data_IF_354843263200
#
_entry.id   IF_354843263200
#
_cell.length_a   1.000
_cell.length_b   1.000
_cell.length_c   1.000
_cell.angle_alpha   90.00
_cell.angle_beta   90.00
_cell.angle_gamma   90.00
#
_symmetry.space_group_name_H-M   'P 1'
#
loop_
_entity.id
_entity.type
_entity.pdbx_description
1 polymer ?
#
# COMPACT_ATOMS: atom_id res chain seq x y z
N UNK A 1 -4.94 -16.60 17.62
CA UNK A 1 -5.48 -15.27 17.18
C UNK A 1 -6.67 -15.08 16.61
N UNK A 2 -7.26 -14.08 16.63
CA UNK A 2 -8.85 -13.92 15.03
C UNK A 2 -8.73 -12.84 15.18
N UNK A 3 -8.31 -12.46 13.76
CA UNK A 3 -8.22 -11.01 13.15
C UNK A 3 -9.69 -10.66 12.62
N UNK A 4 -9.75 -9.61 12.91
CA UNK A 4 -10.82 -8.57 12.64
C UNK A 4 -11.34 -8.52 10.65
N UNK A 5 -12.03 -8.96 10.02
CA UNK A 5 -12.13 -8.49 8.96
C UNK A 5 -12.94 -7.57 8.53
N UNK A 6 -12.39 -6.70 7.25
CA UNK A 6 -13.00 -5.33 7.12
C UNK A 6 -14.03 -5.36 6.28
N UNK A 7 -15.11 -4.50 6.22
CA UNK A 7 -15.93 -4.35 5.01
C UNK A 7 -15.57 -3.39 4.13
N UNK A 8 -16.82 -3.00 3.71
CA UNK A 8 -17.16 -2.17 2.57
C UNK A 8 -16.87 -0.58 3.28
N UNK A 9 -17.48 -0.43 4.71
CA UNK A 9 -17.56 0.90 5.39
C UNK A 9 -15.93 1.46 5.73
N UNK A 10 -15.12 0.39 5.85
CA UNK A 10 -13.94 0.47 6.70
C UNK A 10 -13.10 1.10 4.99
N UNK A 11 -13.39 0.92 4.06
CA UNK A 11 -12.79 1.42 3.09
C UNK A 11 -13.61 2.60 1.85
N UNK A 12 -14.67 2.50 2.56
CA UNK A 12 -15.45 3.65 1.43
C UNK A 12 -14.76 4.85 0.96
N UNK A 13 -14.05 5.65 2.40
CA UNK A 13 -13.22 6.79 2.13
C UNK A 13 -11.97 6.61 0.69
N UNK A 14 -11.90 5.39 0.83
CA UNK A 14 -10.62 5.32 -0.88
C UNK A 14 -11.53 4.90 -2.06
N UNK A 15 -12.82 4.15 -1.78
CA UNK A 15 -13.73 3.95 -3.03
C UNK A 15 -14.08 5.24 -3.34
N UNK A 16 -14.47 5.79 -2.88
CA UNK A 16 -15.41 7.02 -2.97
C UNK A 16 -14.54 7.97 -3.37
N UNK A 17 -13.09 8.26 -3.14
CA UNK A 17 -12.35 9.43 -3.48
C UNK A 17 -11.17 9.27 -4.20
N UNK A 18 -11.23 7.61 -4.90
CA UNK A 18 -10.15 7.81 -6.22
C UNK A 18 -10.71 7.72 -7.51
N UNK A 19 -9.88 7.84 -8.16
CA UNK A 19 -10.22 7.59 -9.59
C UNK A 19 -9.87 6.96 -10.92
N UNK A 20 -10.38 6.67 -11.81
CA UNK A 20 -9.63 5.89 -12.87
C UNK A 20 -8.56 6.92 -13.91
N UNK A 21 -7.22 6.30 -13.71
CA UNK A 21 -5.91 6.94 -14.57
C UNK A 21 -5.00 6.90 -14.21
N UNK A 22 -3.79 7.38 -14.45
CA UNK A 22 -2.44 7.48 -13.94
C UNK A 22 -2.08 8.49 -13.11
N UNK A 23 -2.59 9.33 -12.65
CA UNK A 23 -2.39 10.16 -11.78
C UNK A 23 -2.33 9.43 -10.19
N UNK A 24 -1.46 9.80 -9.94
CA UNK A 24 -1.33 9.37 -8.10
C UNK A 24 -2.86 9.27 -6.96
N UNK A 25 -3.37 10.44 -7.34
CA UNK A 25 -5.23 10.39 -6.93
C UNK A 25 -6.02 9.08 -7.44
N UNK A 26 -5.52 8.51 -8.28
CA UNK A 26 -6.12 7.17 -9.34
C UNK A 26 -6.04 6.07 -7.81
N UNK A 27 -4.26 6.13 -7.11
CA UNK A 27 -4.52 5.23 -6.02
C UNK A 27 -4.15 5.41 -4.50
N UNK A 28 -4.34 6.80 -4.25
CA UNK A 28 -4.62 7.54 -3.54
C UNK A 28 -5.08 8.44 -3.16
N UNK A 29 -6.26 8.59 -1.93
CA UNK A 29 -7.45 9.31 -1.90
C UNK A 29 -6.42 11.10 -1.85
N UNK A 30 -7.24 11.85 -1.46
CA UNK A 30 -6.87 13.69 -1.83
C UNK A 30 -7.42 13.48 -0.36
N UNK A 31 -6.07 14.80 0.16
CA UNK A 31 -6.26 15.17 1.93
C UNK A 31 -5.22 14.71 2.36
N UNK A 32 -4.19 14.30 1.94
CA UNK A 32 -3.00 14.09 2.55
C UNK A 32 -2.50 14.97 2.46
N UNK A 33 -1.05 15.55 3.12
CA UNK A 33 0.05 17.01 2.95
C UNK A 33 1.31 16.52 2.00
N UNK A 34 1.27 15.01 1.74
CA UNK A 34 2.21 14.75 0.78
C UNK A 34 2.01 13.68 -0.17
N UNK A 35 2.70 13.05 -1.21
CA UNK A 35 2.23 12.15 -2.10
C UNK A 35 3.61 11.73 -2.81
N UNK A 36 3.50 10.26 -2.87
CA UNK A 36 5.14 10.02 -3.51
C UNK A 36 4.44 8.72 -3.82
N UNK A 37 5.63 8.06 -4.98
CA UNK A 37 6.10 7.14 -5.60
C UNK A 37 7.04 6.25 -5.32
N UNK A 38 7.13 4.76 -4.51
CA UNK A 38 8.81 4.46 -4.32
C UNK A 38 8.52 2.74 -5.20
N UNK A 39 9.66 3.01 -5.42
CA UNK A 39 9.78 1.86 -6.86
C UNK A 39 10.25 0.23 -5.88
N UNK A 40 9.55 -0.65 -6.48
CA UNK A 40 9.62 -1.96 -5.57
C UNK A 40 11.09 -2.90 -6.04
N UNK A 41 11.79 -3.13 -5.63
CA UNK A 41 12.95 -4.07 -6.47
C UNK A 41 12.80 -5.28 -6.88
N UNK A 42 13.73 -5.35 -8.16
CA UNK A 42 13.30 -6.43 -8.98
C UNK A 42 13.86 -7.67 -8.64
N UNK A 43 14.64 -7.64 -7.56
CA UNK A 43 15.46 -9.01 -6.63
C UNK A 43 14.90 -9.05 -5.28
N UNK A 44 15.19 -10.16 -4.69
CA UNK A 44 14.77 -10.32 -3.50
C UNK A 44 15.20 -9.99 -2.13
N UNK A 45 16.57 -9.57 -2.13
CA UNK A 45 17.44 -9.01 -1.25
C UNK A 45 16.94 -7.80 -1.31
N UNK A 46 16.61 -6.88 -2.28
CA UNK A 46 16.18 -5.86 -2.25
C UNK A 46 14.69 -5.56 -1.97
N UNK A 47 13.70 -6.40 -2.41
CA UNK A 47 12.45 -6.47 -1.78
C UNK A 47 12.36 -6.26 -0.46
N UNK A 48 13.00 -7.41 -0.06
CA UNK A 48 13.10 -7.79 1.43
C UNK A 48 13.54 -6.14 2.37
N UNK A 49 14.32 -5.93 1.83
CA UNK A 49 15.56 -4.46 2.42
C UNK A 49 14.25 -3.53 2.34
N UNK A 50 13.95 -3.21 1.32
CA UNK A 50 12.64 -2.10 0.63
C UNK A 50 11.77 -1.83 1.64
N UNK A 51 10.81 -3.89 2.19
CA UNK A 51 9.66 -3.76 2.64
C UNK A 51 9.62 -3.66 4.26
N UNK A 52 10.76 -3.89 4.75
CA UNK A 52 11.22 -4.04 6.74
C UNK A 52 11.45 -1.95 6.52
N UNK A 53 12.10 -1.78 5.15
CA UNK A 53 12.17 -0.36 6.12
C UNK A 53 11.19 0.20 5.65
N UNK A 54 10.42 0.21 4.51
CA UNK A 54 8.75 0.87 4.92
C UNK A 54 7.99 0.64 5.55
N UNK A 55 7.62 -0.92 6.42
CA UNK A 55 6.91 -0.84 7.47
C UNK A 55 7.78 -0.28 8.65
N UNK A 56 9.08 -0.09 8.83
CA UNK A 56 9.78 0.73 9.83
C UNK A 56 9.06 2.13 10.24
N UNK A 57 8.98 2.68 8.62
CA UNK A 57 9.02 3.96 8.80
C UNK A 57 7.35 4.51 8.91
N UNK A 58 6.99 3.83 8.12
CA UNK A 58 5.07 3.85 8.50
C UNK A 58 4.70 3.36 10.15
N UNK A 59 5.51 2.73 10.70
CA UNK A 59 5.10 2.37 12.32
C UNK A 59 5.80 3.89 12.93
N UNK A 60 6.82 4.57 12.69
CA UNK A 60 7.30 5.83 13.37
C UNK A 60 6.35 6.54 13.45
N UNK A 61 5.55 6.68 12.23
CA UNK A 61 4.46 7.17 11.88
C UNK A 61 3.00 7.62 12.64
N UNK A 62 2.67 6.13 12.84
CA UNK A 62 1.53 5.25 13.41
C UNK A 62 1.87 4.66 14.81
N UNK A 63 2.22 5.00 16.30
CA UNK A 63 2.79 4.43 17.21
C UNK A 63 1.29 3.30 17.81
N UNK A 64 0.50 3.67 17.30
CA UNK A 64 -0.87 2.52 17.88
C UNK A 64 -0.77 1.57 16.59
N UNK A 65 -0.48 0.67 16.80
CA UNK A 65 -0.36 -0.77 16.30
C UNK A 65 -1.60 -1.41 15.35
N UNK A 66 -2.69 -0.76 15.19
CA UNK A 66 -3.57 -1.24 14.57
C UNK A 66 -3.86 -0.30 13.09
N UNK A 67 -3.34 -1.33 12.44
CA UNK A 67 -3.40 -1.36 10.83
C UNK A 67 -4.67 -2.34 9.84
N UNK A 68 -5.09 -1.61 8.72
CA UNK A 68 -5.80 -2.47 8.02
C UNK A 68 -5.08 -2.72 6.67
N UNK A 69 -4.66 -4.45 6.69
CA UNK A 69 -3.97 -4.97 5.10
C UNK A 69 -4.78 -5.13 4.57
N UNK A 70 -4.72 -4.51 2.81
CA UNK A 70 -5.62 -5.38 2.27
C UNK A 70 -4.65 -6.14 0.96
N UNK A 71 -5.13 -7.52 0.93
CA UNK A 71 -4.62 -8.15 0.28
C UNK A 71 -5.50 -8.00 -1.09
N UNK A 72 -5.03 -8.05 -2.25
CA UNK A 72 -5.41 -7.64 -3.95
C UNK A 72 -5.83 -9.36 -4.50
N UNK A 73 -6.84 -9.62 -4.72
CA UNK A 73 -7.62 -10.73 -5.70
C UNK A 73 -6.78 -10.44 -7.38
N UNK A 74 -6.30 -11.21 -7.43
CA UNK A 74 -5.54 -11.23 -9.32
C UNK A 74 -5.74 -12.68 -8.90
N UNK A 75 -5.61 -13.75 -8.51
CA UNK A 75 -5.26 -15.42 -8.70
C UNK A 75 -3.72 -15.32 -8.88
N UNK A 76 -3.59 -14.65 -8.97
CA UNK A 76 -1.89 -14.85 -8.79
C UNK A 76 -1.16 -15.26 -7.28
N UNK A 77 -1.33 -13.98 -6.27
CA UNK A 77 -0.39 -14.24 -5.04
C UNK A 77 -1.57 -15.33 -4.01
N UNK A 78 -1.43 -16.11 -3.30
CA UNK A 78 -2.12 -15.92 -1.91
C UNK A 78 -2.59 -15.03 -0.93
N UNK A 79 -4.06 -15.01 -1.16
CA UNK A 79 -4.44 -14.68 0.00
C UNK A 79 -4.72 -15.08 1.20
N UNK A 80 -4.06 -14.70 2.72
CA UNK A 80 -4.35 -15.07 3.68
C UNK A 80 -5.87 -14.64 3.88
N UNK A 81 -6.56 -15.88 4.71
CA UNK A 81 -8.23 -16.11 4.82
C UNK A 81 -8.90 -15.89 3.26
N UNK A 82 -8.56 -17.06 2.53
CA UNK A 82 -9.26 -16.78 1.05
C UNK A 82 -10.91 -16.77 1.18
N UNK A 83 -11.01 -17.24 2.29
CA UNK A 83 -12.86 -17.49 2.48
C UNK A 83 -13.61 -16.62 2.83
N UNK A 84 -12.51 -15.20 3.21
CA UNK A 84 -13.10 -13.82 4.34
C UNK A 84 -14.32 -13.24 3.06
N UNK A 85 -15.17 -12.46 3.42
CA UNK A 85 -15.64 -11.56 2.13
C UNK A 85 -14.87 -10.56 1.68
N UNK A 86 -15.05 -10.30 0.19
CA UNK A 86 -13.68 -9.03 -0.53
C UNK A 86 -14.95 -8.11 -0.69
N UNK A 87 -14.12 -7.52 -0.59
CA UNK A 87 -14.56 -5.53 -1.51
C UNK A 87 -13.84 -5.19 -2.29
N UNK A 88 -14.91 -4.09 -3.21
CA UNK A 88 -14.83 -3.80 -4.10
C UNK A 88 -14.04 -2.46 -3.99
N UNK A 89 -12.43 -2.22 -4.68
CA UNK A 89 -11.67 -1.02 -4.95
C UNK A 89 -11.57 -0.70 -5.50
N UNK A 90 -10.79 0.42 -6.17
CA UNK A 90 -10.18 0.96 -7.15
C UNK A 90 -11.37 0.82 -8.45
N UNK A 91 -10.97 0.72 -9.81
CA UNK A 91 -12.33 0.41 -11.00
C UNK A 91 -12.63 -1.23 -10.26
N UNK A 92 -12.78 -1.48 -9.14
CA UNK A 92 -13.99 -3.34 -8.93
C UNK A 92 -12.74 -3.89 -8.32
N UNK A 93 -11.44 -3.48 -8.49
CA UNK A 93 -10.76 -5.29 -7.94
C UNK A 93 -11.43 -5.01 -6.60
N UNK A 94 -10.91 -6.51 -6.39
CA UNK A 94 -11.38 -7.31 -5.13
C UNK A 94 -10.45 -7.58 -3.96
N UNK A 95 -10.69 -6.63 -2.53
CA UNK A 95 -9.45 -7.26 -1.78
C UNK A 95 -10.18 -7.81 -0.17
N UNK A 96 -9.56 -8.71 0.21
CA UNK A 96 -9.98 -8.92 1.52
C UNK A 96 -8.98 -7.80 2.44
N UNK A 97 -9.87 -7.44 3.30
CA UNK A 97 -9.43 -6.11 4.40
C UNK A 97 -9.11 -6.99 5.36
N UNK A 98 -7.88 -6.78 6.07
CA UNK A 98 -7.85 -7.39 7.60
C UNK A 98 -7.20 -6.59 8.49
N UNK A 99 -7.86 -6.38 9.99
CA UNK A 99 -7.15 -5.75 10.81
C UNK A 99 -6.36 -6.40 11.42
N UNK A 100 -4.87 -6.14 11.65
CA UNK A 100 -3.81 -6.75 11.64
C UNK A 100 -2.93 -5.40 12.33
N UNK A 101 -1.67 -5.93 12.50
CA UNK A 101 -0.52 -5.42 13.01
C UNK A 101 0.90 -5.15 11.51
N UNK A 102 1.67 -3.97 12.04
CA UNK A 102 2.75 -4.18 11.22
C UNK A 102 3.92 -5.53 11.23
N UNK A 103 3.68 -6.52 12.17
CA UNK A 103 4.47 -7.51 12.03
C UNK A 103 3.71 -8.65 11.48
N UNK A 104 2.10 -8.80 11.29
CA UNK A 104 1.11 -9.80 10.28
C UNK A 104 1.49 -8.77 8.71
N UNK A 105 1.52 -7.14 9.03
CA UNK A 105 1.67 -6.83 7.86
C UNK A 105 3.20 -7.53 6.85
N UNK A 106 4.47 -8.32 7.50
CA UNK A 106 5.57 -8.61 6.82
C UNK A 106 5.65 -10.30 7.17
N UNK A 107 4.49 -10.72 7.50
CA UNK A 107 4.70 -12.22 7.83
C UNK A 107 3.09 -12.86 7.53
N UNK A 108 1.98 -12.17 7.22
CA UNK A 108 0.62 -13.27 6.85
C UNK A 108 0.60 -13.53 5.49
N UNK A 109 1.78 -13.32 4.90
CA UNK A 109 1.86 -13.91 3.02
C UNK A 109 3.10 -14.26 2.95
N UNK A 110 3.53 -15.57 2.00
CA UNK A 110 4.55 -15.75 1.45
C UNK A 110 4.17 -15.75 -0.04
N UNK A 111 4.52 -14.60 -0.55
CA UNK A 111 3.74 -14.23 -1.79
C UNK A 111 4.55 -14.73 -2.59
N UNK A 112 4.10 -14.76 -4.18
CA UNK A 112 5.02 -15.27 -5.37
C UNK A 112 5.88 -14.15 -5.44
N UNK A 113 6.98 -14.46 -5.92
CA UNK A 113 8.00 -13.46 -6.43
C UNK A 113 8.80 -12.46 -5.10
N UNK A 114 8.68 -12.92 -4.27
CA UNK A 114 8.74 -12.24 -3.00
C UNK A 114 8.03 -11.23 -2.75
N UNK A 115 6.48 -11.01 -2.93
CA UNK A 115 6.13 -9.67 -2.89
C UNK A 115 4.99 -10.40 -1.36
N UNK A 116 5.82 -10.25 -0.31
CA UNK A 116 4.94 -10.11 0.96
C UNK A 116 4.48 -9.15 1.21
N UNK A 117 4.61 -8.33 1.54
CA UNK A 117 3.76 -7.19 1.84
C UNK A 117 2.41 -7.08 0.91
N UNK A 118 1.37 -6.87 1.93
CA UNK A 118 0.03 -6.47 0.90
C UNK A 118 -0.01 -5.06 0.35
N UNK A 119 -1.20 -5.32 -0.80
CA UNK A 119 -1.11 -4.13 -1.72
C UNK A 119 -2.22 -3.22 -0.96
N UNK A 120 -2.53 -3.21 -0.14
CA UNK A 120 -2.56 -1.83 0.95
C UNK A 120 -2.69 -1.97 1.97
N UNK A 121 -2.33 -1.10 2.44
CA UNK A 121 -1.79 -0.73 4.36
C UNK A 121 -2.20 0.52 4.67
N UNK A 122 -2.82 0.96 5.92
CA UNK A 122 -3.71 2.09 6.11
C UNK A 122 -3.63 1.81 7.72
N UNK A 123 -3.49 3.08 8.54
CA UNK A 123 -3.84 2.95 10.23
C UNK A 123 -5.32 3.31 10.29
N UNK A 124 -5.85 3.00 11.31
CA UNK A 124 -7.10 3.16 12.09
C UNK A 124 -7.29 4.94 11.96
N UNK A 125 -6.55 5.49 12.26
CA UNK A 125 -6.47 7.27 12.15
C UNK A 125 -6.39 7.53 10.37
N UNK A 126 -6.32 7.06 9.48
CA UNK A 126 -5.76 6.96 8.08
C UNK A 126 -4.72 8.28 8.09
N UNK A 127 -4.21 8.71 8.91
CA UNK A 127 -3.26 9.59 9.03
C UNK A 127 -2.00 8.95 7.50
N UNK A 128 -2.01 7.72 6.98
CA UNK A 128 -1.27 7.86 6.05
C UNK A 128 -2.06 6.56 4.88
N UNK A 129 -1.78 6.63 3.67
CA UNK A 129 -1.72 4.65 2.69
C UNK A 129 -1.06 4.75 2.19
N UNK A 130 -0.88 3.33 1.93
CA UNK A 130 -0.12 2.81 0.59
C UNK A 130 -0.77 2.10 -0.13
N UNK A 131 -0.38 2.30 -1.11
CA UNK A 131 -1.13 1.05 -2.51
C UNK A 131 -0.12 0.63 -3.55
N UNK A 132 -0.31 -0.12 -4.02
CA UNK A 132 0.39 -1.14 -5.24
C UNK A 132 -0.96 -2.10 -5.97
N UNK A 133 -1.05 -1.64 -7.89
CA UNK A 133 -2.03 -2.93 -7.93
C UNK A 133 -0.56 -3.71 -7.91
N UNK A 134 -1.25 -4.76 -8.79
CA UNK A 134 -0.61 -6.46 -9.23
C UNK A 134 0.40 -6.17 -10.40
N UNK A 135 0.34 -5.19 -11.60
CA UNK A 135 1.06 -4.94 -12.45
C UNK A 135 1.96 -3.33 -11.96
N UNK A 136 1.98 -3.07 -11.25
CA UNK A 136 2.45 -1.74 -10.71
C UNK A 136 3.97 -2.69 -10.03
N UNK A 137 4.99 -1.95 -10.58
CA UNK A 137 6.18 -2.13 -9.96
C UNK A 137 6.71 -1.18 -9.14
N UNK A 138 5.83 -0.16 -8.15
CA UNK A 138 5.82 0.62 -7.30
C UNK A 138 4.36 0.81 -6.61
N UNK A 139 4.86 1.33 -5.53
CA UNK A 139 3.77 1.85 -4.66
C UNK A 139 3.41 3.33 -4.91
N UNK A 140 2.38 3.24 -4.25
CA UNK A 140 1.90 4.99 -4.13
C UNK A 140 1.88 4.84 -3.19
N UNK A 141 2.16 6.23 -2.49
CA UNK A 141 1.74 6.41 -0.70
C UNK A 141 1.43 7.99 -0.63
N UNK A 142 0.33 8.00 0.54
CA UNK A 142 -0.39 9.12 1.09
C UNK A 142 -0.26 9.65 2.58
N UNK A 143 0.36 10.88 3.06
CA UNK A 143 0.70 10.75 4.23
C UNK A 143 1.27 12.46 4.65
N UNK A 144 1.75 12.22 5.78
CA UNK A 144 2.66 13.53 6.61
C UNK A 144 3.72 13.62 5.74
N UNK A 145 3.64 15.03 5.20
CA UNK A 145 5.37 15.54 4.95
C UNK A 145 6.87 14.92 4.95
N UNK A 146 6.78 14.50 6.68
CA UNK A 146 7.35 13.95 7.74
C UNK A 146 7.84 12.36 7.58
N UNK A 147 6.91 11.86 6.83
CA UNK A 147 6.84 10.43 6.50
C UNK A 147 7.50 10.17 5.25
N UNK A 148 6.85 11.11 3.96
CA UNK A 148 7.49 11.53 2.52
C UNK A 148 9.13 11.77 2.35
N UNK A 149 9.67 12.83 3.49
CA UNK A 149 10.27 13.35 3.98
C UNK A 149 11.57 12.06 4.26
N UNK A 150 10.85 11.12 5.01
CA UNK A 150 11.73 10.24 5.82
C UNK A 150 12.24 8.83 4.91
N UNK A 151 10.61 8.47 3.62
CA UNK A 151 11.54 7.91 2.56
C UNK A 151 11.78 8.40 1.70
N UNK A 152 12.53 9.77 1.32
CA UNK A 152 13.34 10.37 0.66
C UNK A 152 14.83 10.41 0.88
N UNK A 153 15.08 9.95 2.75
CA UNK A 153 16.39 9.95 3.26
C UNK A 153 16.65 8.71 2.95
N UNK A 154 15.47 7.65 2.93
CA UNK A 154 15.84 6.18 3.23
C UNK A 154 16.86 5.77 1.96
N UNK A 155 18.04 4.96 2.36
CA UNK A 155 18.59 4.41 1.14
C UNK A 155 18.11 3.27 0.46
N UNK A 156 17.28 2.64 1.01
CA UNK A 156 16.75 1.35 0.68
C UNK A 156 15.27 1.58 0.41
N UNK A 157 14.81 3.07 -0.34
CA UNK A 157 13.57 3.42 -0.87
C UNK A 157 14.02 4.08 -1.80
N UNK A 158 13.66 4.23 -3.04
CA UNK A 158 13.68 4.55 -4.47
C UNK A 158 12.03 6.04 -3.94
N UNK A 159 12.51 6.69 -3.54
CA UNK A 159 11.06 7.35 -3.64
C UNK A 159 11.02 8.96 -4.56
N UNK A 160 10.11 8.82 -5.39
CA UNK A 160 9.88 10.10 -5.54
C UNK A 160 8.61 11.12 -5.41
N UNK A 161 8.48 11.77 -4.90
CA UNK A 161 7.79 12.93 -4.36
C UNK A 161 6.96 13.15 -5.27
N UNK A 162 5.14 13.62 -5.51
CA UNK A 162 4.40 13.43 -6.56
C UNK A 162 3.12 14.90 -6.51
N UNK A 163 2.88 15.76 -7.29
CA UNK A 163 1.79 16.73 -6.74
C UNK A 163 0.68 15.28 -7.37
N UNK A 164 -0.49 16.08 -6.50
CA UNK A 164 -1.65 15.06 -6.39
C UNK A 164 -2.50 14.59 -7.87
N UNK A 165 -2.24 15.43 -9.00
CA UNK A 165 -2.22 15.43 -10.01
C UNK A 165 -1.93 14.72 -11.06
N UNK A 166 -0.34 14.64 -10.20
CA UNK A 166 0.83 14.07 -11.65
C UNK A 166 0.67 12.52 -11.92
N UNK A 167 1.27 12.13 -12.88
CA UNK A 167 1.48 10.79 -13.14
C UNK A 167 1.78 10.32 -11.99
N UNK A 168 1.68 8.80 -11.48
CA UNK A 168 2.27 8.11 -10.77
C UNK A 168 3.21 7.27 -11.17
N UNK A 169 3.38 6.94 -12.55
CA UNK A 169 4.54 5.88 -12.57
C UNK A 169 5.76 6.33 -12.80
N UNK A 170 6.86 5.82 -12.05
CA UNK A 170 8.04 6.11 -12.12
C UNK A 170 9.29 6.39 -13.25
N UNK A 171 10.04 7.54 -13.83
CA UNK A 171 10.86 7.52 -14.80
C UNK A 171 11.26 5.83 -15.27
N UNK A 172 11.07 5.40 -16.27
CA UNK A 172 11.57 4.42 -17.15
C UNK A 172 10.51 2.81 -16.71
N UNK A 173 9.75 3.63 -15.59
CA UNK A 173 8.49 2.56 -15.22
C UNK A 173 7.55 2.59 -16.67
N UNK A 174 6.33 1.52 -17.01
CA UNK A 174 5.27 1.74 -18.00
C UNK A 174 4.31 1.21 -16.71
N UNK A 175 2.90 1.94 -16.55
CA UNK A 175 1.80 1.43 -16.28
C UNK A 175 1.13 0.89 -17.45
N UNK A 176 -0.05 -0.05 -17.07
CA UNK A 176 -0.48 -1.02 -17.76
C UNK A 176 -2.42 -1.11 -17.63
#
# INVERSE_FOLDING_TARGET
MSYAIGDAEVVAWIRESTTTGLNIGAAIPPGFASYATVVIPDDDAGRLAHDRTLVELLRRHSPESSWWLGYLETGGDPIPFPDAPKVGLYAGWRYVIVHAGSDEALSLRDGHWGRTLPELLFPDDRSWLVSALWDDDWRCVGGPASLIGSMVEAAELETRVVDFTQDATPPGHIAY
#
